data_IF_614623552538
#
_entry.id   IF_614623552538
#
_cell.length_a   1.000
_cell.length_b   1.000
_cell.length_c   1.000
_cell.angle_alpha   90.00
_cell.angle_beta   90.00
_cell.angle_gamma   90.00
#
_symmetry.space_group_name_H-M   'P 1'
#
loop_
_entity.id
_entity.type
_entity.pdbx_description
1 polymer ?
#
# COMPACT_ATOMS: atom_id res chain seq x y z
N UNK A 1 11.30 -28.46 12.96
CA UNK A 1 11.08 -28.31 11.29
C UNK A 1 11.31 -27.06 10.41
N UNK A 2 13.09 -26.82 10.62
CA UNK A 2 13.81 -25.64 10.45
C UNK A 2 14.52 -26.27 9.09
N UNK A 3 14.53 -27.55 8.88
CA UNK A 3 16.21 -28.39 7.89
C UNK A 3 15.37 -28.18 6.43
N UNK A 4 14.51 -27.76 5.98
CA UNK A 4 14.07 -28.17 4.77
C UNK A 4 14.12 -26.76 4.35
N UNK A 5 13.46 -25.37 5.09
CA UNK A 5 13.67 -24.35 4.28
C UNK A 5 15.29 -23.60 3.94
N UNK A 6 16.13 -24.10 4.78
CA UNK A 6 17.64 -23.75 4.97
C UNK A 6 18.42 -24.90 3.57
N UNK A 7 17.71 -24.91 2.51
CA UNK A 7 18.20 -25.67 1.22
C UNK A 7 17.78 -24.21 0.28
N UNK A 8 16.39 -23.56 0.08
CA UNK A 8 16.49 -22.36 -0.78
C UNK A 8 17.26 -21.19 -0.85
N UNK A 9 17.56 -20.81 0.21
CA UNK A 9 18.32 -19.58 0.62
C UNK A 9 19.39 -19.32 -0.48
N UNK A 10 20.28 -20.56 -0.32
CA UNK A 10 21.61 -20.56 -0.91
C UNK A 10 22.33 -20.40 -2.58
N UNK A 11 21.45 -20.19 -3.13
CA UNK A 11 21.71 -19.96 -4.66
C UNK A 11 21.01 -18.35 -5.57
N UNK A 12 20.60 -17.49 -4.75
CA UNK A 12 19.97 -16.42 -5.30
C UNK A 12 21.04 -15.42 -5.08
N UNK A 13 22.53 -15.97 -4.56
CA UNK A 13 23.32 -14.62 -3.91
C UNK A 13 24.02 -14.51 -5.14
N UNK A 14 24.49 -15.25 -6.70
CA UNK A 14 25.24 -15.12 -7.46
C UNK A 14 24.40 -14.55 -8.89
N UNK A 15 24.39 -13.20 -8.85
CA UNK A 15 24.87 -12.12 -10.49
C UNK A 15 25.65 -11.22 -10.13
N UNK A 16 26.51 -11.48 -10.73
CA UNK A 16 27.61 -10.98 -11.40
C UNK A 16 26.91 -10.87 -13.08
N UNK A 17 27.20 -8.97 -13.52
CA UNK A 17 26.46 -9.15 -14.93
C UNK A 17 27.86 -9.08 -15.77
N UNK A 18 27.13 -8.98 -17.20
CA UNK A 18 27.86 -8.87 -18.53
C UNK A 18 26.60 -8.31 -19.13
N UNK A 19 27.14 -7.17 -19.75
CA UNK A 19 26.18 -6.41 -20.87
C UNK A 19 26.48 -6.77 -22.60
N UNK A 20 25.87 -6.68 -23.23
CA UNK A 20 25.07 -7.08 -24.46
C UNK A 20 25.74 -6.93 -25.77
N UNK A 21 25.92 -7.82 -26.84
CA UNK A 21 26.15 -7.71 -28.34
C UNK A 21 25.84 -8.80 -28.97
N UNK A 22 25.09 -8.77 -30.01
CA UNK A 22 24.94 -9.17 -31.21
C UNK A 22 24.73 -11.11 -31.38
N UNK A 23 23.90 -11.60 -32.45
CA UNK A 23 23.72 -11.16 -33.72
C UNK A 23 22.57 -12.16 -34.18
N UNK A 24 21.38 -11.68 -35.01
CA UNK A 24 20.17 -12.92 -35.41
C UNK A 24 20.67 -13.80 -37.08
N UNK A 25 20.10 -14.46 -36.35
CA UNK A 25 20.07 -15.14 -37.99
C UNK A 25 19.90 -16.51 -37.93
N UNK A 26 18.52 -17.06 -38.01
CA UNK A 26 18.03 -18.66 -38.73
C UNK A 26 16.53 -19.04 -37.97
N UNK A 27 15.65 -18.49 -38.77
CA UNK A 27 14.62 -19.18 -38.87
C UNK A 27 14.17 -19.97 -40.20
N UNK A 28 13.30 -21.04 -39.65
CA UNK A 28 12.14 -22.02 -41.00
C UNK A 28 12.73 -23.12 -40.97
N UNK A 29 12.20 -24.31 -40.67
CA UNK A 29 12.10 -25.39 -41.40
C UNK A 29 12.17 -26.47 -40.37
N UNK A 30 11.36 -26.58 -39.28
CA UNK A 30 11.02 -27.94 -38.91
C UNK A 30 9.83 -27.57 -37.89
N UNK A 31 8.23 -27.11 -38.75
CA UNK A 31 7.38 -26.84 -37.72
C UNK A 31 6.50 -28.67 -37.66
N UNK A 32 6.05 -28.61 -36.87
CA UNK A 32 4.99 -29.74 -36.65
C UNK A 32 5.17 -31.04 -35.74
N UNK A 33 5.92 -31.29 -34.58
CA UNK A 33 4.85 -31.74 -33.35
C UNK A 33 5.68 -31.81 -32.09
N UNK A 34 5.64 -31.05 -31.69
CA UNK A 34 5.36 -30.36 -30.13
C UNK A 34 4.75 -29.97 -29.46
N UNK A 35 3.24 -30.51 -28.99
CA UNK A 35 2.98 -30.01 -27.73
C UNK A 35 3.66 -29.18 -26.76
N UNK A 36 3.75 -27.83 -26.57
CA UNK A 36 4.23 -27.53 -25.74
C UNK A 36 3.27 -28.31 -24.48
N UNK A 37 4.02 -28.69 -24.05
CA UNK A 37 3.83 -29.56 -22.16
C UNK A 37 4.47 -27.94 -21.68
N UNK A 38 3.18 -27.44 -21.29
CA UNK A 38 3.65 -27.07 -19.95
C UNK A 38 4.25 -27.37 -18.86
N UNK A 39 4.94 -27.89 -18.72
CA UNK A 39 5.04 -28.41 -17.25
C UNK A 39 4.99 -27.13 -16.00
N UNK A 40 3.82 -27.10 -16.01
CA UNK A 40 3.40 -26.47 -14.77
C UNK A 40 3.47 -26.92 -13.29
N UNK A 41 4.85 -26.36 -12.55
CA UNK A 41 5.24 -26.77 -11.60
C UNK A 41 4.31 -26.89 -10.55
N UNK A 42 4.48 -27.34 -9.13
CA UNK A 42 3.23 -27.50 -8.28
C UNK A 42 4.44 -27.58 -7.42
N UNK A 43 4.07 -26.73 -6.68
CA UNK A 43 4.81 -26.80 -4.78
C UNK A 43 3.51 -26.70 -3.73
N UNK A 44 3.74 -27.02 -2.32
CA UNK A 44 3.16 -27.20 -1.29
C UNK A 44 3.23 -26.03 -0.74
N UNK A 45 3.03 -24.94 -0.20
CA UNK A 45 3.24 -24.04 1.07
C UNK A 45 2.45 -24.44 2.39
N UNK A 46 3.79 -23.91 3.46
CA UNK A 46 3.04 -24.60 4.79
C UNK A 46 3.30 -23.09 5.53
N UNK A 47 2.51 -22.82 5.98
CA UNK A 47 2.40 -21.10 6.45
C UNK A 47 1.90 -21.56 8.14
N UNK A 48 2.72 -20.72 8.94
CA UNK A 48 2.21 -20.66 10.33
C UNK A 48 1.26 -20.10 10.79
N UNK A 49 0.26 -20.36 11.25
CA UNK A 49 -1.14 -19.64 11.43
C UNK A 49 -1.75 -19.24 12.91
N UNK A 50 -2.51 -18.54 13.30
CA UNK A 50 -3.07 -18.04 14.37
C UNK A 50 -4.74 -18.64 13.99
N UNK A 51 -5.37 -19.57 14.55
CA UNK A 51 -6.77 -19.93 15.08
C UNK A 51 -6.59 -18.37 16.25
N UNK A 52 -7.77 -17.75 15.70
CA UNK A 52 -8.87 -16.80 16.54
C UNK A 52 -10.01 -16.75 17.00
N UNK A 53 -10.39 -16.95 18.38
CA UNK A 53 -11.84 -17.24 18.77
C UNK A 53 -11.89 -16.28 19.88
N UNK A 54 -13.32 -15.79 19.69
CA UNK A 54 -14.08 -14.75 20.38
C UNK A 54 -14.39 -15.58 21.85
N UNK A 55 -14.18 -14.88 22.75
CA UNK A 55 -14.69 -15.29 24.07
C UNK A 55 -15.66 -14.89 24.32
N UNK A 56 -17.09 -15.35 24.17
CA UNK A 56 -18.33 -15.19 24.86
C UNK A 56 -18.44 -15.08 26.79
N UNK A 57 -17.84 -13.86 26.55
CA UNK A 57 -18.26 -13.61 28.30
C UNK A 57 -19.56 -13.23 28.90
N UNK A 58 -20.03 -13.95 29.65
CA UNK A 58 -21.25 -14.63 30.43
C UNK A 58 -21.04 -13.02 31.30
N UNK A 59 -21.40 -11.87 30.82
CA UNK A 59 -21.77 -10.77 31.49
C UNK A 59 -20.92 -9.44 30.51
N UNK A 60 -22.56 -8.23 30.42
CA UNK A 60 -22.11 -7.19 29.55
C UNK A 60 -21.80 -5.96 30.47
N UNK A 61 -20.04 -6.42 30.25
CA UNK A 61 -19.53 -5.53 30.38
C UNK A 61 -17.85 -5.85 30.37
N UNK A 62 -17.60 -4.89 29.34
CA UNK A 62 -15.90 -5.24 28.88
C UNK A 62 -14.96 -6.09 28.20
N UNK A 63 -15.19 -5.67 26.73
CA UNK A 63 -14.15 -5.58 26.08
C UNK A 63 -14.17 -7.57 25.31
N UNK A 64 -14.06 -7.40 23.82
CA UNK A 64 -13.88 -8.86 23.66
C UNK A 64 -12.45 -9.25 23.99
N UNK A 65 -12.53 -10.66 24.37
CA UNK A 65 -11.39 -11.13 24.75
C UNK A 65 -11.46 -12.19 23.46
N UNK A 66 -9.67 -12.42 22.87
CA UNK A 66 -9.71 -13.34 21.73
C UNK A 66 -8.75 -14.28 22.45
N UNK A 67 -9.22 -15.41 22.18
CA UNK A 67 -8.04 -16.61 22.18
C UNK A 67 -7.65 -17.23 20.88
N UNK A 68 -6.00 -17.09 21.22
CA UNK A 68 -5.47 -17.71 20.18
C UNK A 68 -4.46 -18.55 20.15
N UNK A 69 -4.46 -19.65 19.68
CA UNK A 69 -4.51 -21.26 19.17
C UNK A 69 -3.57 -20.83 18.25
N UNK A 70 -1.94 -21.22 18.36
CA UNK A 70 -1.24 -21.97 17.19
C UNK A 70 -1.90 -23.17 16.28
N UNK A 71 -1.94 -22.89 15.37
CA UNK A 71 -2.69 -23.68 13.85
C UNK A 71 -1.42 -23.96 12.54
N UNK A 72 -1.45 -24.61 11.75
CA UNK A 72 -0.71 -24.74 10.28
C UNK A 72 -1.34 -24.79 9.44
N UNK A 73 -1.42 -24.12 8.48
CA UNK A 73 -2.38 -24.60 6.95
C UNK A 73 -1.50 -24.60 6.02
N UNK A 74 -1.77 -25.79 5.31
CA UNK A 74 -0.96 -25.91 4.15
C UNK A 74 -1.80 -26.06 3.06
N UNK A 75 -1.32 -24.81 2.04
CA UNK A 75 -2.14 -25.25 0.70
C UNK A 75 -1.10 -26.46 0.21
N UNK A 76 -1.67 -27.23 -0.46
CA UNK A 76 -1.80 -28.19 -1.46
C UNK A 76 -1.82 -27.53 -3.15
N UNK A 77 -0.68 -28.24 -3.84
CA UNK A 77 -0.74 -27.75 -5.24
C UNK A 77 -0.87 -26.78 -6.01
N UNK A 78 -0.11 -25.84 -5.19
CA UNK A 78 0.06 -24.37 -5.75
C UNK A 78 0.70 -24.19 -6.80
N UNK A 79 0.77 -23.46 -7.64
CA UNK A 79 0.82 -23.62 -9.10
C UNK A 79 2.30 -22.97 -8.91
N UNK A 80 3.47 -23.19 -9.67
CA UNK A 80 4.47 -22.37 -9.80
C UNK A 80 4.82 -22.12 -11.40
N UNK A 81 5.16 -20.55 -11.30
CA UNK A 81 5.63 -20.14 -12.55
C UNK A 81 6.85 -20.76 -13.39
N UNK A 82 6.80 -20.71 -15.19
CA UNK A 82 7.61 -21.67 -15.51
C UNK A 82 9.22 -21.78 -15.69
N UNK A 83 9.51 -20.12 -15.27
CA UNK A 83 10.80 -20.19 -14.65
C UNK A 83 11.49 -20.80 -13.65
N UNK A 84 10.74 -21.53 -12.33
CA UNK A 84 11.19 -22.30 -11.46
C UNK A 84 11.52 -23.83 -12.00
N UNK A 85 12.79 -24.26 -11.15
CA UNK A 85 13.25 -25.80 -10.99
C UNK A 85 12.29 -26.22 -10.14
N UNK A 86 11.51 -27.36 -10.69
CA UNK A 86 10.82 -28.34 -9.73
C UNK A 86 11.38 -29.29 -8.85
N UNK A 87 13.07 -29.33 -9.36
CA UNK A 87 13.77 -30.13 -8.40
C UNK A 87 14.26 -30.11 -6.83
N UNK A 88 13.77 -28.82 -6.38
CA UNK A 88 14.10 -28.37 -4.95
C UNK A 88 12.76 -28.04 -3.95
N UNK A 89 11.53 -28.71 -4.32
CA UNK A 89 10.46 -28.47 -3.73
C UNK A 89 9.94 -29.70 -3.12
N UNK A 90 10.30 -29.85 -1.75
CA UNK A 90 10.11 -31.21 -0.72
C UNK A 90 8.30 -30.80 -0.64
N UNK A 91 7.83 -31.99 -0.57
CA UNK A 91 6.03 -31.86 -0.58
C UNK A 91 5.81 -32.50 1.27
N UNK A 92 4.52 -31.74 1.47
CA UNK A 92 4.45 -31.53 2.92
C UNK A 92 4.22 -33.02 3.11
N UNK A 93 5.16 -33.58 4.49
CA UNK A 93 4.70 -34.60 4.85
C UNK A 93 4.03 -34.66 6.04
N UNK A 94 3.08 -35.16 5.83
CA UNK A 94 2.40 -35.13 7.48
C UNK A 94 2.74 -35.68 8.58
N UNK A 95 2.91 -35.61 9.52
CA UNK A 95 3.43 -36.45 10.95
C UNK A 95 3.13 -38.04 10.63
N UNK A 96 3.28 -38.90 10.82
CA UNK A 96 3.25 -40.71 10.87
C UNK A 96 1.91 -40.92 11.56
N UNK A 97 2.40 -39.96 13.01
CA UNK A 97 1.14 -40.19 13.69
C UNK A 97 0.39 -39.05 14.20
N UNK A 98 -0.88 -39.01 14.10
CA UNK A 98 -1.67 -38.07 14.00
C UNK A 98 -1.91 -37.89 15.36
N UNK A 99 -2.02 -36.17 15.83
CA UNK A 99 -1.61 -35.40 16.95
C UNK A 99 -3.39 -34.33 16.63
N UNK A 100 -4.40 -35.19 17.65
CA UNK A 100 -5.16 -34.63 17.68
C UNK A 100 -5.33 -33.41 18.29
N UNK A 101 -4.58 -32.61 19.33
CA UNK A 101 -4.29 -31.63 19.69
C UNK A 101 -3.67 -30.57 18.27
N UNK A 102 -2.97 -31.02 17.74
CA UNK A 102 -2.48 -29.86 16.80
C UNK A 102 -3.64 -29.48 15.28
N UNK A 103 -3.47 -28.44 15.67
CA UNK A 103 -4.40 -28.20 14.18
C UNK A 103 -3.56 -27.60 13.08
N UNK A 104 -3.95 -28.73 11.92
CA UNK A 104 -3.10 -28.80 11.04
C UNK A 104 -4.46 -28.82 9.50
N UNK A 105 -4.31 -27.32 8.89
CA UNK A 105 -5.78 -27.20 8.05
C UNK A 105 -4.95 -27.62 6.55
N UNK A 106 -5.32 -28.45 5.72
CA UNK A 106 -4.80 -28.99 4.61
C UNK A 106 -6.08 -28.14 3.43
N UNK A 107 -5.40 -27.42 2.57
CA UNK A 107 -6.20 -26.64 1.84
C UNK A 107 -6.09 -26.94 -0.04
N UNK A 108 -7.18 -27.35 -0.30
CA UNK A 108 -6.31 -27.77 -1.97
C UNK A 108 -6.90 -26.54 -2.61
N UNK A 109 -6.19 -25.75 -3.42
CA UNK A 109 -5.68 -24.38 -4.02
C UNK A 109 -6.27 -24.53 -5.63
N UNK A 110 -6.24 -26.00 -6.44
CA UNK A 110 -6.62 -26.05 -7.52
C UNK A 110 -7.86 -25.24 -8.51
N UNK A 111 -9.27 -24.82 -7.57
CA UNK A 111 -10.06 -24.00 -7.64
C UNK A 111 -11.16 -23.60 -6.76
N UNK A 112 -10.81 -22.13 -6.24
CA UNK A 112 -10.17 -21.07 -6.82
C UNK A 112 -8.77 -20.87 -6.99
N UNK A 113 -7.79 -20.59 -7.85
CA UNK A 113 -6.72 -20.45 -7.99
C UNK A 113 -6.46 -19.25 -7.02
N UNK A 114 -5.35 -19.11 -6.24
CA UNK A 114 -4.82 -17.81 -5.31
C UNK A 114 -3.64 -16.75 -5.86
N UNK A 115 -4.15 -15.64 -6.69
CA UNK A 115 -3.15 -14.92 -6.95
C UNK A 115 -2.02 -14.11 -6.72
N UNK A 116 -1.06 -14.68 -7.37
CA UNK A 116 0.78 -14.15 -6.65
C UNK A 116 0.74 -14.78 -5.62
N UNK A 117 0.50 -15.79 -5.73
CA UNK A 117 0.76 -16.92 -4.48
C UNK A 117 1.85 -17.38 -4.59
N UNK A 118 2.72 -17.27 -5.21
CA UNK A 118 4.59 -17.30 -5.54
C UNK A 118 5.22 -16.33 -4.54
N UNK A 119 4.77 -15.29 -4.36
CA UNK A 119 4.91 -14.33 -2.95
C UNK A 119 4.80 -15.21 -1.74
N UNK A 120 3.95 -16.20 -1.73
CA UNK A 120 4.30 -16.77 -0.23
C UNK A 120 5.30 -17.91 -0.31
N UNK A 121 5.76 -18.66 -1.43
CA UNK A 121 6.84 -19.49 -1.44
C UNK A 121 8.20 -18.50 -1.08
N UNK A 122 8.51 -17.58 -1.73
CA UNK A 122 9.42 -16.97 -1.57
C UNK A 122 9.49 -16.10 -0.16
N UNK A 123 8.70 -15.89 0.54
CA UNK A 123 8.88 -14.98 1.75
C UNK A 123 9.78 -15.67 2.89
N UNK A 124 9.69 -17.07 3.09
CA UNK A 124 11.22 -16.95 4.21
C UNK A 124 12.09 -16.79 3.91
N UNK A 125 12.82 -16.96 2.33
CA UNK A 125 13.95 -16.57 1.49
C UNK A 125 14.04 -15.40 1.73
N UNK A 126 13.20 -14.59 1.18
CA UNK A 126 13.06 -12.84 1.19
C UNK A 126 13.44 -12.30 2.61
N UNK A 127 13.46 -13.30 3.84
CA UNK A 127 13.35 -12.63 5.19
C UNK A 127 11.52 -12.23 5.48
N UNK A 128 10.88 -12.11 4.65
CA UNK A 128 9.12 -11.52 4.93
C UNK A 128 8.42 -12.24 5.87
N UNK A 129 7.96 -11.52 7.21
CA UNK A 129 7.01 -11.88 8.06
C UNK A 129 5.82 -11.97 6.94
N UNK A 130 5.11 -13.45 7.23
CA UNK A 130 3.89 -13.75 6.85
C UNK A 130 3.03 -13.91 7.70
N UNK A 131 1.72 -12.89 7.92
CA UNK A 131 0.97 -12.67 8.44
C UNK A 131 -0.29 -13.83 8.24
N UNK A 132 -0.40 -14.58 8.77
CA UNK A 132 -1.92 -15.90 8.76
C UNK A 132 -2.75 -16.18 10.30
N UNK A 133 -4.07 -15.62 9.92
CA UNK A 133 -5.07 -15.62 10.82
C UNK A 133 -5.97 -16.47 9.87
N UNK A 134 -6.47 -17.35 11.17
CA UNK A 134 -7.72 -18.15 11.00
C UNK A 134 -8.99 -17.94 11.83
N UNK A 135 -10.26 -17.68 11.80
CA UNK A 135 -11.08 -17.80 12.53
C UNK A 135 -12.26 -18.32 11.86
N UNK A 136 -13.22 -19.06 13.08
CA UNK A 136 -14.99 -19.86 12.53
C UNK A 136 -15.20 -18.84 11.45
N UNK A 137 -15.86 -19.27 10.75
CA UNK A 137 -16.74 -18.55 9.76
C UNK A 137 -18.39 -18.92 9.72
N UNK A 138 -19.05 -18.25 9.93
CA UNK A 138 -20.80 -18.28 9.76
C UNK A 138 -21.26 -17.75 9.14
N UNK A 139 -21.63 -18.29 7.53
CA UNK A 139 -21.95 -17.65 6.33
C UNK A 139 -23.38 -17.52 6.74
N UNK A 140 -23.79 -16.15 6.02
CA UNK A 140 -24.99 -15.42 6.42
C UNK A 140 -26.13 -16.12 6.21
N UNK A 141 -27.35 -16.76 6.92
CA UNK A 141 -28.77 -16.99 6.81
C UNK A 141 -28.53 -18.44 6.61
N UNK A 142 -27.59 -19.23 6.54
CA UNK A 142 -27.33 -20.17 7.06
C UNK A 142 -27.55 -20.72 8.48
N UNK A 143 -28.48 -22.19 8.93
CA UNK A 143 -28.37 -22.51 9.95
C UNK A 143 -27.03 -23.28 10.73
N UNK A 144 -26.43 -22.92 11.80
CA UNK A 144 -25.31 -23.50 12.38
C UNK A 144 -25.34 -24.97 12.55
N UNK A 145 -24.64 -25.76 10.96
CA UNK A 145 -24.76 -26.79 10.59
C UNK A 145 -23.33 -27.76 11.40
N UNK A 146 -22.81 -28.46 12.25
CA UNK A 146 -21.59 -28.87 12.59
C UNK A 146 -20.40 -29.12 10.96
N UNK A 147 -21.18 -29.74 9.83
CA UNK A 147 -20.54 -30.25 8.79
C UNK A 147 -21.34 -29.62 7.73
N UNK A 148 -21.17 -28.91 6.58
CA UNK A 148 -19.62 -28.81 6.52
C UNK A 148 -19.64 -27.37 7.60
N UNK A 149 -17.84 -27.45 8.03
CA UNK A 149 -17.63 -26.38 8.98
C UNK A 149 -16.56 -25.09 7.99
N UNK A 150 -17.11 -24.12 8.28
CA UNK A 150 -16.32 -22.86 7.29
C UNK A 150 -15.51 -22.63 7.95
N UNK A 151 -14.24 -22.05 7.62
CA UNK A 151 -13.51 -21.13 8.25
C UNK A 151 -12.53 -19.68 7.23
N UNK A 152 -12.27 -18.58 7.60
CA UNK A 152 -11.73 -17.46 7.22
C UNK A 152 -10.59 -17.33 7.47
N UNK A 153 -9.89 -17.50 6.63
CA UNK A 153 -8.42 -17.06 6.51
C UNK A 153 -7.70 -15.84 5.87
N UNK A 154 -7.28 -15.12 6.83
CA UNK A 154 -6.73 -13.55 6.17
C UNK A 154 -5.25 -14.07 5.94
N UNK A 155 -4.42 -13.59 5.14
CA UNK A 155 -3.62 -13.57 4.84
C UNK A 155 -2.09 -11.93 4.39
N UNK A 156 -1.28 -12.04 4.84
CA UNK A 156 -1.08 -10.52 3.82
C UNK A 156 0.71 -10.79 4.49
N UNK A 157 1.76 -10.02 3.67
CA UNK A 157 2.91 -10.25 3.61
C UNK A 157 3.75 -8.70 4.01
N UNK A 158 4.50 -9.13 4.46
CA UNK A 158 4.97 -7.32 5.39
C UNK A 158 6.11 -7.15 4.15
N UNK A 159 5.74 -5.72 3.71
CA UNK A 159 6.58 -4.91 2.67
C UNK A 159 6.04 -4.93 1.24
N UNK A 160 5.20 -6.36 0.90
CA UNK A 160 5.01 -6.36 -0.06
C UNK A 160 3.25 -6.68 -0.09
N UNK A 161 2.97 -6.13 -1.36
CA UNK A 161 1.74 -6.12 -2.12
C UNK A 161 0.85 -6.89 -2.20
N UNK A 162 0.76 -8.17 -1.51
CA UNK A 162 -0.22 -9.10 -0.94
C UNK A 162 -0.87 -8.98 -0.22
N UNK A 163 -2.01 -9.37 -0.24
CA UNK A 163 -2.90 -9.56 0.68
C UNK A 163 -4.50 -10.24 0.05
N UNK A 164 -4.87 -11.24 1.20
CA UNK A 164 -5.67 -12.51 0.34
C UNK A 164 -6.81 -12.38 1.87
N UNK A 165 -8.15 -12.73 1.61
CA UNK A 165 -9.16 -13.50 2.46
C UNK A 165 -9.83 -14.25 1.77
N UNK A 166 -9.59 -15.89 2.36
CA UNK A 166 -10.23 -16.84 1.79
C UNK A 166 -11.04 -17.40 2.66
N UNK A 167 -12.22 -17.88 1.90
CA UNK A 167 -12.83 -19.01 2.74
C UNK A 167 -12.33 -20.41 2.36
N UNK A 168 -12.12 -21.17 3.71
CA UNK A 168 -12.29 -22.46 3.35
C UNK A 168 -13.64 -23.43 3.64
N UNK A 169 -13.93 -24.30 3.58
CA UNK A 169 -15.39 -24.70 3.37
C UNK A 169 -14.39 -26.75 3.63
N UNK A 170 -14.64 -27.18 5.20
CA UNK A 170 -14.48 -28.96 5.33
C UNK A 170 -15.12 -29.79 4.63
N UNK A 171 -14.65 -30.41 3.84
CA UNK A 171 -14.47 -32.25 3.17
C UNK A 171 -15.60 -32.83 4.30
N UNK A 172 -16.38 -33.69 3.23
CA UNK A 172 -16.93 -34.62 3.76
C UNK A 172 -16.48 -36.00 4.16
N UNK A 173 -16.12 -36.45 4.86
CA UNK A 173 -15.32 -37.45 5.40
C UNK A 173 -16.53 -38.90 5.95
N UNK A 174 -16.34 -39.63 5.35
CA UNK A 174 -17.12 -40.71 5.43
C UNK A 174 -16.47 -41.38 7.37
N UNK A 175 -17.27 -41.55 8.23
CA UNK A 175 -16.84 -41.27 9.58
C UNK A 175 -16.62 -42.70 9.56
N UNK A 176 -15.35 -43.70 9.71
CA UNK A 176 -15.20 -45.25 10.02
C UNK A 176 -14.75 -45.17 11.66
N UNK A 177 -15.14 -46.32 12.04
CA UNK A 177 -14.90 -46.16 13.54
C UNK A 177 -13.66 -45.87 13.97
N UNK A 178 -12.96 -45.85 13.31
CA UNK A 178 -11.40 -45.45 13.60
C UNK A 178 -11.19 -43.76 13.03
N UNK A 179 -12.16 -43.24 12.71
CA UNK A 179 -12.03 -41.44 12.37
C UNK A 179 -11.16 -40.81 13.79
N UNK A 180 -10.40 -40.48 13.74
CA UNK A 180 -10.06 -39.03 14.79
C UNK A 180 -10.48 -38.08 14.78
N UNK A 181 -11.00 -36.93 16.06
CA UNK A 181 -11.83 -36.12 16.23
C UNK A 181 -10.71 -34.58 16.45
N UNK A 182 -10.79 -33.85 16.03
CA UNK A 182 -10.13 -32.52 16.31
C UNK A 182 -10.64 -32.33 17.91
N UNK A 183 -9.11 -32.30 18.78
CA UNK A 183 -9.94 -31.79 20.21
C UNK A 183 -10.72 -30.59 20.52
N UNK A 184 -10.08 -30.08 19.79
CA UNK A 184 -10.57 -28.28 20.02
C UNK A 184 -11.68 -27.90 19.12
N UNK A 185 -12.00 -28.45 17.90
CA UNK A 185 -13.22 -27.71 16.51
C UNK A 185 -13.69 -28.74 16.40
N UNK A 186 -13.95 -29.91 17.27
CA UNK A 186 -14.23 -31.09 17.22
C UNK A 186 -14.87 -31.86 15.58
N UNK A 187 -13.99 -31.35 14.76
CA UNK A 187 -13.96 -31.71 13.30
C UNK A 187 -13.19 -33.11 13.19
N UNK A 188 -13.40 -33.79 12.20
CA UNK A 188 -13.03 -35.26 11.65
C UNK A 188 -11.82 -34.99 11.21
N UNK A 189 -10.85 -35.87 11.52
CA UNK A 189 -9.80 -35.58 10.97
C UNK A 189 -9.20 -36.74 9.69
N UNK A 190 -8.45 -36.27 8.62
CA UNK A 190 -8.04 -37.05 7.74
C UNK A 190 -7.39 -38.20 8.57
N UNK A 191 -6.77 -39.75 7.71
CA UNK A 191 -5.96 -40.75 7.78
C UNK A 191 -4.50 -40.43 8.42
N UNK A 192 -4.27 -39.14 7.95
CA UNK A 192 -2.95 -38.32 8.11
C UNK A 192 -3.13 -37.47 9.30
N UNK A 193 -3.78 -37.58 10.32
CA UNK A 193 -4.23 -36.22 11.33
C UNK A 193 -4.51 -34.74 10.30
N UNK A 194 -5.07 -34.83 9.56
CA UNK A 194 -4.43 -33.40 9.01
C UNK A 194 -6.67 -32.66 8.74
N UNK A 195 -7.61 -31.57 8.83
CA UNK A 195 -8.75 -30.89 8.41
C UNK A 195 -8.45 -30.67 7.07
N UNK A 196 -9.17 -31.91 6.54
CA UNK A 196 -9.49 -31.36 4.38
C UNK A 196 -9.93 -30.41 4.06
N UNK A 197 -9.50 -29.21 3.71
CA UNK A 197 -10.65 -28.50 3.38
C UNK A 197 -10.28 -28.01 1.83
N UNK A 198 -11.37 -27.37 1.28
CA UNK A 198 -11.10 -26.65 -0.22
C UNK A 198 -11.89 -25.27 0.01
N UNK A 199 -10.60 -24.73 -0.48
CA UNK A 199 -10.70 -23.02 -1.03
C UNK A 199 -12.22 -22.87 -1.82
N UNK A 200 -13.29 -22.08 -1.63
CA UNK A 200 -14.28 -22.02 -2.08
C UNK A 200 -14.61 -20.62 -2.54
N UNK A 201 -14.27 -19.46 -1.81
CA UNK A 201 -14.58 -18.34 -1.90
C UNK A 201 -13.23 -17.36 -1.70
N UNK A 202 -12.49 -16.26 -2.56
CA UNK A 202 -11.44 -15.66 -2.21
C UNK A 202 -11.57 -13.78 -2.38
N UNK A 203 -10.73 -12.95 -1.47
CA UNK A 203 -10.80 -11.80 -1.83
C UNK A 203 -9.71 -11.18 -1.50
N UNK A 204 -9.25 -10.16 -2.75
CA UNK A 204 -7.89 -10.28 -2.84
C UNK A 204 -7.27 -9.17 -3.18
N UNK A 205 -6.41 -7.72 -2.99
CA UNK A 205 -6.01 -6.39 -3.19
C UNK A 205 -4.25 -7.21 -3.91
N UNK A 206 -3.82 -6.78 -5.32
CA UNK A 206 -2.43 -6.11 -4.96
C UNK A 206 -1.72 -5.12 -4.78
N UNK A 207 -2.88 -3.89 -3.45
CA UNK A 207 -1.76 -2.69 -3.26
C UNK A 207 -2.96 -2.52 -1.90
N UNK A 208 -1.94 -2.63 -0.80
CA UNK A 208 -2.10 -2.65 0.65
C UNK A 208 -2.38 -1.01 1.05
N UNK A 209 -1.52 -0.11 -0.15
CA UNK A 209 -1.49 1.14 0.88
C UNK A 209 -1.16 1.74 -0.79
N UNK A 210 -1.81 2.98 -0.91
CA UNK A 210 -1.49 4.16 -2.24
C UNK A 210 -1.33 5.69 -2.06
N UNK A 211 -0.94 6.20 -2.71
CA UNK A 211 -0.82 7.68 -2.37
C UNK A 211 -1.15 8.15 -3.80
N UNK A 212 -1.75 9.25 -3.69
CA UNK A 212 -3.04 9.34 -5.05
C UNK A 212 -2.54 11.43 -4.90
N UNK A 213 -2.52 12.26 -6.19
CA UNK A 213 -2.27 13.50 -5.80
C UNK A 213 -3.47 14.38 -5.41
N UNK A 214 -3.73 15.26 -4.89
CA UNK A 214 -5.25 15.73 -4.35
C UNK A 214 -5.87 16.56 -6.13
N UNK A 215 -7.32 16.18 -6.20
CA UNK A 215 -7.40 16.55 -7.43
C UNK A 215 -7.37 15.79 -8.86
N UNK A 216 -6.43 14.45 -8.01
CA UNK A 216 -6.16 13.50 -8.93
C UNK A 216 -7.28 12.72 -8.63
N UNK A 217 -6.97 11.10 -9.41
CA UNK A 217 -8.35 9.94 -9.64
C UNK A 217 -6.94 8.80 -9.41
N UNK A 218 -7.90 8.17 -8.90
CA UNK A 218 -6.75 6.86 -7.99
C UNK A 218 -7.72 5.39 -8.35
N UNK A 219 -7.13 4.27 -9.05
CA UNK A 219 -8.02 3.08 -9.15
C UNK A 219 -7.39 2.17 -7.77
N UNK A 220 -8.51 1.65 -6.43
CA UNK A 220 -8.42 0.99 -5.69
C UNK A 220 -8.28 -0.78 -6.41
N UNK A 221 -7.43 -1.24 -6.09
CA UNK A 221 -7.52 -2.72 -6.54
C UNK A 221 -8.21 -3.30 -5.67
N UNK A 222 -9.21 -4.35 -6.05
CA UNK A 222 -9.92 -5.15 -5.43
C UNK A 222 -9.91 -6.41 -6.38
N UNK A 223 -10.31 -7.38 -6.46
CA UNK A 223 -10.40 -9.13 -6.91
C UNK A 223 -11.02 -9.94 -6.57
N UNK A 224 -11.90 -10.62 -6.77
CA UNK A 224 -12.39 -11.91 -6.60
C UNK A 224 -11.87 -13.28 -7.25
N UNK A 225 -12.08 -14.51 -6.16
CA UNK A 225 -12.25 -16.02 -6.91
C UNK A 225 -13.48 -16.19 -6.44
N UNK A 226 -13.82 -17.27 -7.22
CA UNK A 226 -14.92 -18.58 -6.64
C UNK A 226 -14.52 -20.05 -7.27
N UNK A 227 -15.07 -21.33 -6.70
CA UNK A 227 -14.84 -22.47 -7.70
C UNK A 227 -15.84 -22.35 -8.89
N UNK A 228 -15.18 -23.12 -9.56
CA UNK A 228 -15.83 -23.78 -10.73
C UNK A 228 -17.53 -23.79 -10.53
N UNK A 229 -17.65 -24.19 -9.59
CA UNK A 229 -19.31 -24.22 -9.16
C UNK A 229 -19.58 -23.29 -8.09
N UNK A 230 -20.83 -21.91 -9.30
CA UNK A 230 -20.87 -20.89 -9.02
C UNK A 230 -21.62 -20.83 -7.78
N UNK A 231 -21.13 -20.44 -6.81
CA UNK A 231 -22.13 -20.46 -5.25
C UNK A 231 -23.36 -19.45 -5.38
N UNK A 232 -23.15 -18.65 -6.19
CA UNK A 232 -24.45 -18.02 -6.18
C UNK A 232 -24.97 -17.53 -7.89
N UNK A 233 -26.09 -16.98 -8.48
CA UNK A 233 -25.89 -16.17 -9.75
C UNK A 233 -25.46 -14.54 -9.63
N UNK A 234 -25.66 -13.96 -8.39
CA UNK A 234 -25.39 -12.75 -7.96
C UNK A 234 -24.14 -12.24 -7.16
N UNK A 235 -23.50 -11.00 -7.25
CA UNK A 235 -22.47 -10.49 -6.86
C UNK A 235 -22.59 -9.47 -5.98
N UNK A 236 -22.36 -8.83 -4.89
CA UNK A 236 -22.53 -7.88 -3.93
C UNK A 236 -21.06 -7.03 -3.35
N UNK A 237 -21.17 -5.95 -4.05
CA UNK A 237 -19.81 -5.06 -3.81
C UNK A 237 -20.00 -3.80 -3.06
N UNK A 238 -19.43 -3.95 -1.99
CA UNK A 238 -20.06 -2.93 -1.31
C UNK A 238 -18.15 -2.43 -0.95
N UNK A 239 -17.98 -0.85 -1.05
CA UNK A 239 -16.66 -0.10 -0.74
C UNK A 239 -17.44 1.18 0.42
N UNK A 240 -16.37 1.12 1.71
CA UNK A 240 -16.47 1.62 2.63
C UNK A 240 -15.52 2.66 2.55
N UNK A 241 -15.75 3.55 3.57
CA UNK A 241 -13.97 4.73 3.84
C UNK A 241 -14.60 4.67 5.43
N UNK A 242 -13.34 4.05 5.97
CA UNK A 242 -12.98 4.16 7.53
C UNK A 242 -11.98 5.68 7.92
N UNK A 243 -12.11 6.67 8.00
CA UNK A 243 -10.99 7.56 8.82
C UNK A 243 -11.89 8.48 9.75
N UNK A 244 -10.48 8.63 10.73
CA UNK A 244 -10.61 9.15 12.14
C UNK A 244 -11.91 8.68 13.07
N UNK A 245 -12.21 7.39 13.17
CA UNK A 245 -13.20 7.13 13.89
C UNK A 245 -14.71 7.28 12.92
N UNK A 246 -14.75 8.06 11.58
CA UNK A 246 -15.75 8.11 10.82
C UNK A 246 -15.68 6.81 9.74
N UNK A 247 -16.69 5.66 9.58
CA UNK A 247 -17.35 5.23 8.70
C UNK A 247 -18.36 5.45 7.90
N UNK A 248 -18.28 5.61 6.45
CA UNK A 248 -19.06 6.34 5.24
C UNK A 248 -19.16 4.78 4.50
N UNK A 249 -20.54 4.76 3.53
CA UNK A 249 -20.31 3.66 2.65
C UNK A 249 -19.86 4.93 1.22
N UNK A 250 -18.93 4.01 0.29
CA UNK A 250 -18.50 5.02 -0.95
C UNK A 250 -19.36 4.67 -2.02
N UNK A 251 -19.13 3.84 -2.41
CA UNK A 251 -20.35 2.84 -3.57
C UNK A 251 -20.90 1.51 -2.86
N UNK A 252 -22.03 1.18 -3.35
CA UNK A 252 -22.37 -0.40 -3.36
C UNK A 252 -23.45 -0.59 -4.78
N UNK A 253 -23.02 -1.64 -5.69
CA UNK A 253 -23.27 -2.30 -6.17
C UNK A 253 -23.66 -3.97 -6.27
N UNK A 254 -24.57 -4.17 -7.03
CA UNK A 254 -25.33 -5.38 -7.01
C UNK A 254 -25.15 -5.71 -8.76
N UNK A 255 -24.77 -7.18 -9.34
CA UNK A 255 -24.55 -7.23 -10.25
C UNK A 255 -24.92 -8.77 -10.56
N UNK A 256 -25.01 -9.39 -12.02
CA UNK A 256 -25.45 -10.58 -12.43
C UNK A 256 -23.94 -11.25 -12.70
N UNK A 257 -23.60 -12.17 -12.36
CA UNK A 257 -22.54 -12.51 -12.83
C UNK A 257 -22.84 -13.94 -14.42
N UNK A 258 -23.68 -14.13 -14.46
CA UNK A 258 -24.08 -14.63 -16.02
C UNK A 258 -24.38 -14.07 -16.96
N UNK A 259 -24.46 -12.60 -16.46
CA UNK A 259 -25.96 -11.48 -17.83
C UNK A 259 -24.86 -10.10 -17.41
N UNK A 260 -24.51 -9.57 -18.64
CA UNK A 260 -24.10 -8.48 -18.90
C UNK A 260 -25.03 -7.41 -19.18
N UNK A 261 -26.43 -7.97 -19.43
CA UNK A 261 -27.69 -7.13 -19.83
C UNK A 261 -28.69 -7.10 -18.63
N UNK A 262 -28.06 -7.92 -17.54
CA UNK A 262 -29.11 -7.30 -16.37
C UNK A 262 -28.86 -6.02 -15.79
N UNK A 263 -29.84 -5.64 -14.73
CA UNK A 263 -30.14 -4.78 -14.02
C UNK A 263 -29.03 -4.19 -13.00
N UNK A 264 -27.73 -3.26 -13.62
CA UNK A 264 -26.69 -2.94 -12.32
C UNK A 264 -27.41 -2.01 -11.67
N UNK A 265 -27.40 -2.16 -10.26
CA UNK A 265 -27.98 -1.13 -9.19
C UNK A 265 -26.77 -0.71 -8.68
N UNK A 266 -25.87 0.39 -9.45
CA UNK A 266 -24.83 1.35 -8.72
C UNK A 266 -25.33 2.10 -7.58
N UNK A 267 -25.48 2.51 -6.30
CA UNK A 267 -25.95 3.14 -5.48
C UNK A 267 -24.43 3.89 -4.82
N UNK A 268 -23.40 4.93 -5.45
CA UNK A 268 -22.39 6.01 -4.86
C UNK A 268 -22.75 7.01 -4.51
N UNK A 269 -22.67 7.18 -2.90
CA UNK A 269 -22.49 7.84 -2.26
C UNK A 269 -21.36 9.24 -2.43
N UNK A 270 -20.21 8.39 -2.82
CA UNK A 270 -19.15 9.62 -3.44
C UNK A 270 -19.33 10.16 -4.72
N UNK A 271 -19.46 11.08 -4.92
CA UNK A 271 -19.83 11.81 -6.41
C UNK A 271 -18.80 11.13 -7.66
N UNK A 272 -17.48 11.13 -7.86
CA UNK A 272 -16.76 10.34 -8.81
C UNK A 272 -16.69 9.14 -8.65
N UNK A 273 -17.15 8.11 -8.01
CA UNK A 273 -16.82 6.86 -7.70
C UNK A 273 -17.50 6.30 -8.89
N UNK A 274 -16.50 4.82 -9.26
CA UNK A 274 -17.36 3.78 -10.08
C UNK A 274 -17.04 2.40 -10.19
N UNK A 275 -17.51 1.51 -10.30
CA UNK A 275 -16.92 -0.23 -10.17
C UNK A 275 -17.75 -0.34 -11.51
N UNK A 276 -16.35 -1.19 -12.60
CA UNK A 276 -17.21 -1.66 -13.59
C UNK A 276 -17.67 -2.83 -13.85
N UNK A 277 -19.06 -3.02 -13.93
CA UNK A 277 -19.92 -4.38 -14.09
C UNK A 277 -19.49 -5.34 -14.91
N UNK A 278 -19.18 -5.15 -15.97
CA UNK A 278 -18.97 -6.18 -17.01
C UNK A 278 -17.37 -6.93 -16.36
N UNK A 279 -16.41 -5.85 -15.79
CA UNK A 279 -14.90 -6.75 -15.31
C UNK A 279 -15.38 -7.34 -13.92
N UNK A 280 -16.39 -6.71 -13.02
CA UNK A 280 -17.00 -7.52 -12.20
C UNK A 280 -17.59 -9.44 -12.60
N UNK A 281 -18.48 -8.91 -12.80
CA UNK A 281 -18.88 -10.12 -13.64
C UNK A 281 -17.95 -11.33 -14.56
N UNK A 282 -16.96 -10.66 -15.48
CA UNK A 282 -16.10 -11.21 -16.46
C UNK A 282 -15.01 -11.61 -15.34
N UNK A 283 -14.43 -11.18 -14.82
CA UNK A 283 -13.09 -11.25 -14.48
C UNK A 283 -12.85 -11.26 -13.36
N UNK A 284 -14.09 -10.86 -12.53
CA UNK A 284 -13.97 -10.84 -11.07
C UNK A 284 -13.21 -9.99 -10.27
N UNK A 285 -13.21 -8.58 -11.04
CA UNK A 285 -13.01 -7.55 -10.41
C UNK A 285 -13.49 -6.35 -9.97
N UNK A 286 -13.41 -6.07 -8.66
CA UNK A 286 -14.35 -5.33 -8.18
C UNK A 286 -13.53 -3.92 -7.60
N UNK A 287 -12.73 -3.74 -8.45
CA UNK A 287 -11.99 -2.23 -8.09
C UNK A 287 -12.61 -1.21 -8.09
N UNK A 288 -12.07 -0.43 -7.61
CA UNK A 288 -13.21 0.87 -7.61
C UNK A 288 -11.94 2.28 -8.58
N UNK A 289 -12.72 2.79 -8.69
CA UNK A 289 -11.73 4.41 -9.68
C UNK A 289 -12.42 5.24 -8.86
N UNK A 290 -11.90 6.23 -8.22
CA UNK A 290 -12.11 7.86 -7.64
C UNK A 290 -11.46 8.87 -8.41
N UNK A 291 -12.25 9.61 -8.60
CA UNK A 291 -11.87 10.72 -9.66
C UNK A 291 -11.88 12.07 -8.38
N UNK A 292 -11.06 13.50 -8.85
CA UNK A 292 -11.28 14.32 -8.20
C UNK A 292 -11.18 14.29 -6.62
N UNK A 293 -10.07 13.48 -5.96
CA UNK A 293 -9.65 13.30 -5.00
C UNK A 293 -9.78 14.64 -4.16
N UNK A 294 -10.38 14.77 -2.98
CA UNK A 294 -10.57 15.57 -2.08
C UNK A 294 -9.77 15.29 -0.74
N UNK A 295 -9.00 16.23 -0.04
CA UNK A 295 -8.69 15.93 1.80
C UNK A 295 -9.47 14.87 2.59
N UNK A 296 -10.76 14.64 1.99
CA UNK A 296 -12.22 14.29 3.06
C UNK A 296 -11.98 12.61 2.69
N UNK A 297 -11.34 12.36 1.49
CA UNK A 297 -11.29 11.23 0.78
C UNK A 297 -10.32 10.07 1.13
N UNK A 298 -9.44 10.90 2.01
CA UNK A 298 -8.14 10.00 2.80
C UNK A 298 -8.44 9.53 3.71
N UNK A 299 -8.45 7.83 3.87
CA UNK A 299 -8.44 7.31 4.73
C UNK A 299 -8.23 5.80 4.62
N UNK A 300 -8.77 4.58 5.38
CA UNK A 300 -8.66 3.09 5.18
C UNK A 300 -10.43 2.56 4.10
N UNK A 301 -9.64 2.01 3.19
CA UNK A 301 -11.15 1.91 1.96
C UNK A 301 -11.11 0.18 2.87
N UNK A 302 -12.40 -0.33 3.18
CA UNK A 302 -12.93 -1.35 2.80
C UNK A 302 -13.50 -1.82 1.78
N UNK A 303 -13.16 -2.80 0.75
CA UNK A 303 -13.94 -3.91 0.06
C UNK A 303 -14.59 -5.22 0.40
N UNK A 304 -16.02 -4.75 -0.05
CA UNK A 304 -16.32 -6.43 0.56
C UNK A 304 -17.43 -6.99 -0.60
N UNK A 305 -16.61 -8.09 -0.44
CA UNK A 305 -17.20 -8.63 -1.86
C UNK A 305 -17.99 -9.61 -1.42
N UNK A 306 -19.69 -9.86 -1.69
CA UNK A 306 -20.30 -11.01 -1.22
C UNK A 306 -21.04 -11.73 -2.39
N UNK A 307 -21.25 -13.34 -2.11
CA UNK A 307 -21.27 -14.18 -2.99
C UNK A 307 -22.43 -15.10 -2.58
N UNK A 308 -23.56 -15.36 -2.66
CA UNK A 308 -24.89 -15.68 -1.92
C UNK A 308 -24.57 -15.23 -0.20
N UNK A 309 -24.47 -16.54 0.39
CA UNK A 309 -24.55 -16.25 1.94
C UNK A 309 -22.88 -16.11 2.14
N UNK A 310 -21.71 -16.24 1.73
CA UNK A 310 -20.36 -16.09 1.50
C UNK A 310 -20.02 -14.27 1.27
N UNK A 311 -19.38 -13.72 2.11
CA UNK A 311 -18.76 -12.29 2.03
C UNK A 311 -17.38 -12.31 2.52
N UNK A 312 -16.06 -11.84 2.19
CA UNK A 312 -14.85 -11.63 2.56
C UNK A 312 -14.60 -10.34 2.33
N UNK A 313 -13.48 -9.99 2.95
CA UNK A 313 -13.02 -8.48 2.80
C UNK A 313 -11.75 -8.00 2.65
N UNK A 314 -11.06 -6.36 2.45
CA UNK A 314 -10.12 -6.68 1.81
C UNK A 314 -9.40 -5.26 2.41
N UNK A 315 -8.78 -4.54 2.86
CA UNK A 315 -8.36 -3.03 3.16
C UNK A 315 -7.42 -2.21 2.55
N UNK A 316 -7.59 -1.32 2.25
CA UNK A 316 -6.70 -0.53 1.54
C UNK A 316 -6.61 0.41 1.64
N UNK A 317 -5.21 1.40 2.12
CA UNK A 317 -4.73 2.71 2.64
C UNK A 317 -4.78 3.53 1.70
N UNK A 318 -5.16 4.31 1.81
CA UNK A 318 -5.70 5.83 0.43
C UNK A 318 -4.90 6.95 1.43
N UNK A 319 -3.43 7.41 1.12
CA UNK A 319 -3.38 8.36 1.43
C UNK A 319 -3.35 9.85 0.26
N UNK A 320 -3.88 11.22 0.62
CA UNK A 320 -3.62 12.35 -0.41
C UNK A 320 -2.42 12.65 -0.44
N UNK A 321 -1.76 13.37 -1.51
CA UNK A 321 -0.28 14.07 -1.70
C UNK A 321 -1.38 15.52 -2.08
N UNK A 322 -0.51 16.79 -1.54
CA UNK A 322 -0.32 17.95 -2.68
C UNK A 322 1.11 18.18 -2.18
N UNK A 323 1.74 18.47 -3.03
CA UNK A 323 3.01 19.14 -3.05
C UNK A 323 3.02 20.95 -2.59
N UNK A 324 3.42 21.53 -1.56
CA UNK A 324 4.02 22.87 -1.59
C UNK A 324 3.99 23.85 -2.43
N UNK A 325 3.39 24.99 -2.84
CA UNK A 325 4.38 25.64 -3.39
C UNK A 325 4.93 26.58 -2.24
N UNK A 326 6.10 27.06 -2.56
CA UNK A 326 7.00 27.71 -1.81
C UNK A 326 7.56 29.12 -2.64
N UNK A 327 7.13 30.10 -2.11
CA UNK A 327 8.02 31.39 -2.03
C UNK A 327 8.66 32.31 -1.16
N UNK A 328 9.04 33.38 -1.26
CA UNK A 328 9.62 34.44 -0.45
C UNK A 328 9.34 35.85 -0.68
N UNK A 329 9.08 36.41 0.43
CA UNK A 329 8.29 37.58 0.76
C UNK A 329 9.10 39.26 -0.01
N UNK A 330 10.39 38.61 -0.47
CA UNK A 330 11.37 39.47 -1.41
C UNK A 330 12.12 39.09 -2.36
N UNK A 331 12.56 39.23 -3.50
CA UNK A 331 12.70 38.51 -4.74
C UNK A 331 14.46 39.39 -4.81
N UNK A 332 14.33 40.46 -3.88
CA UNK A 332 15.92 41.18 -3.76
C UNK A 332 16.11 41.53 -2.41
N UNK A 333 17.25 41.19 -1.80
CA UNK A 333 17.28 42.02 -0.35
C UNK A 333 18.69 43.06 0.13
N UNK A 334 17.91 44.03 0.18
CA UNK A 334 19.36 45.37 0.40
C UNK A 334 18.93 45.65 1.78
N UNK A 335 19.98 45.10 2.30
CA UNK A 335 20.63 45.17 4.37
C UNK A 335 20.83 46.34 4.64
N UNK A 336 20.28 47.69 4.58
CA UNK A 336 20.60 48.83 5.31
C UNK A 336 20.43 48.80 7.09
N UNK A 337 19.35 47.80 7.27
CA UNK A 337 18.91 47.50 8.82
C UNK A 337 18.68 46.23 8.89
N UNK A 338 18.51 45.56 10.10
CA UNK A 338 17.86 44.51 10.22
C UNK A 338 16.36 44.08 9.85
N UNK A 339 15.95 43.27 8.57
CA UNK A 339 14.93 43.01 7.69
C UNK A 339 13.90 41.53 8.25
N UNK A 340 12.88 41.40 8.20
CA UNK A 340 12.34 39.84 7.88
C UNK A 340 11.79 39.47 6.59
N UNK A 341 12.81 38.63 6.39
CA UNK A 341 12.60 37.88 5.48
C UNK A 341 11.12 36.61 5.38
N UNK A 342 10.21 36.52 5.10
CA UNK A 342 9.22 35.49 5.26
C UNK A 342 9.86 34.13 4.03
N UNK A 343 9.77 33.32 4.17
CA UNK A 343 9.07 31.90 3.27
C UNK A 343 7.47 31.56 3.83
N UNK A 344 6.87 31.79 2.56
CA UNK A 344 5.92 31.06 2.49
C UNK A 344 5.50 30.25 1.77
N UNK A 345 5.12 28.90 2.27
CA UNK A 345 4.72 27.21 2.08
C UNK A 345 3.32 27.31 2.07
N UNK A 346 2.54 26.79 1.01
CA UNK A 346 1.41 26.97 0.57
C UNK A 346 0.97 26.01 -0.36
N UNK A 347 -0.30 25.89 0.85
CA UNK A 347 -1.31 24.61 0.00
C UNK A 347 -0.66 23.49 -0.16
N UNK A 348 0.00 22.63 0.87
CA UNK A 348 0.45 21.42 0.66
C UNK A 348 -0.78 20.13 1.44
N UNK A 349 -0.28 18.87 1.31
CA UNK A 349 -0.70 17.85 2.11
C UNK A 349 0.05 16.81 2.24
N UNK A 350 0.39 15.66 3.17
CA UNK A 350 -0.33 16.40 4.86
C UNK A 350 0.54 17.17 5.30
N UNK A 351 0.22 17.03 6.28
CA UNK A 351 0.68 18.56 7.81
C UNK A 351 1.72 18.54 8.29
N UNK A 352 2.47 17.41 7.57
CA UNK A 352 4.02 17.22 8.15
C UNK A 352 4.76 17.97 7.20
N UNK A 353 5.28 19.35 7.77
CA UNK A 353 6.15 20.38 6.85
C UNK A 353 6.93 20.86 7.40
N UNK A 354 8.21 20.72 7.21
CA UNK A 354 9.90 21.27 7.96
C UNK A 354 10.18 22.14 6.82
N UNK A 355 10.55 23.36 7.61
CA UNK A 355 11.04 24.61 7.22
C UNK A 355 12.46 24.81 7.96
N UNK A 356 13.58 25.05 6.97
CA UNK A 356 15.08 25.37 7.19
C UNK A 356 15.45 26.51 6.69
N UNK A 357 16.00 27.38 7.45
CA UNK A 357 16.79 28.68 7.08
C UNK A 357 17.84 27.90 6.42
N UNK A 358 19.01 28.39 5.83
CA UNK A 358 20.14 28.06 5.32
C UNK A 358 21.04 29.37 4.66
N UNK A 359 22.36 29.45 4.70
CA UNK A 359 22.92 30.73 3.79
C UNK A 359 24.12 29.96 3.39
N UNK A 360 24.48 30.55 2.31
CA UNK A 360 25.17 30.24 1.28
C UNK A 360 26.55 31.67 1.15
N UNK A 361 27.46 31.61 1.97
CA UNK A 361 28.24 32.85 1.86
C UNK A 361 29.20 32.82 0.13
N UNK A 362 29.57 33.52 -0.31
CA UNK A 362 30.33 33.56 -1.52
C UNK A 362 31.74 32.69 -1.69
N UNK A 363 31.83 33.09 -0.14
CA UNK A 363 33.15 32.06 0.00
C UNK A 363 33.16 30.31 0.52
N UNK A 364 31.71 29.98 0.39
CA UNK A 364 31.51 28.68 1.12
C UNK A 364 30.53 28.11 -0.08
N UNK A 365 31.35 26.45 -0.43
CA UNK A 365 31.08 25.47 -1.73
C UNK A 365 29.60 25.23 -1.15
N UNK A 366 28.92 25.03 0.36
CA UNK A 366 27.73 24.23 0.55
C UNK A 366 26.91 25.00 1.32
N UNK A 367 25.85 25.23 1.43
CA UNK A 367 25.23 26.16 2.04
C UNK A 367 24.92 25.27 3.43
N UNK A 368 24.68 26.65 4.84
CA UNK A 368 25.44 25.87 6.07
C UNK A 368 23.57 26.42 7.02
N UNK A 369 23.34 25.83 7.88
CA UNK A 369 21.96 26.23 8.59
C UNK A 369 22.54 27.55 9.35
N UNK A 370 21.56 28.46 9.01
CA UNK A 370 21.57 29.55 9.43
C UNK A 370 21.32 30.01 11.26
N UNK A 371 22.06 30.76 12.07
CA UNK A 371 22.41 30.80 13.07
C UNK A 371 20.86 30.53 14.43
N UNK A 372 20.24 31.38 13.49
CA UNK A 372 18.54 31.45 13.94
C UNK A 372 17.67 30.78 13.03
N UNK A 373 17.00 29.59 13.32
CA UNK A 373 15.82 29.27 12.20
C UNK A 373 15.08 29.94 12.32
N UNK A 374 14.78 31.12 12.86
CA UNK A 374 13.23 31.94 12.62
C UNK A 374 12.71 31.73 13.52
N UNK A 375 11.22 32.19 13.02
CA UNK A 375 10.10 31.90 13.43
C UNK A 375 9.21 31.47 12.64
N UNK A 376 8.14 29.99 13.32
CA UNK A 376 6.94 29.57 12.28
C UNK A 376 5.58 30.15 12.72
N UNK A 377 5.26 30.11 11.89
CA UNK A 377 3.32 30.66 12.15
C UNK A 377 2.82 29.48 12.47
N UNK A 378 1.47 29.49 13.15
CA UNK A 378 0.68 28.43 13.57
C UNK A 378 -0.03 27.81 11.86
N UNK A 379 -0.33 26.64 11.53
CA UNK A 379 -0.71 26.04 10.18
C UNK A 379 -2.17 26.95 10.21
N UNK A 380 -2.13 27.31 9.11
CA UNK A 380 -3.66 27.94 8.46
C UNK A 380 -4.19 26.32 7.76
N UNK A 381 -5.51 26.18 7.63
CA UNK A 381 -6.59 24.97 6.95
C UNK A 381 -7.09 25.92 6.29
N UNK A 382 -6.53 24.94 5.13
CA UNK A 382 -7.77 25.84 4.02
C UNK A 382 -9.09 25.28 3.47
N UNK A 383 -10.12 25.60 2.86
CA UNK A 383 -11.62 25.09 3.05
C UNK A 383 -11.12 23.77 1.80
N UNK A 384 -10.16 23.29 1.41
CA UNK A 384 -10.35 22.18 0.22
C UNK A 384 -9.69 21.23 1.30
N UNK A 385 -9.05 21.50 2.27
CA UNK A 385 -8.51 20.66 3.82
C UNK A 385 -7.01 20.51 3.75
N UNK A 386 -6.14 21.27 2.49
CA UNK A 386 -4.70 22.02 2.81
C UNK A 386 -3.98 22.87 3.42
N UNK A 387 -2.71 22.85 4.10
CA UNK A 387 -2.52 23.97 4.72
C UNK A 387 -1.44 24.94 4.11
N UNK A 388 -1.19 25.81 4.96
CA UNK A 388 -0.26 26.98 5.03
C UNK A 388 0.12 27.17 5.87
N UNK A 389 1.77 27.37 5.86
CA UNK A 389 2.54 27.65 6.89
C UNK A 389 3.52 28.85 6.85
N UNK A 390 3.77 29.50 7.46
CA UNK A 390 4.99 30.71 6.82
C UNK A 390 6.13 30.42 7.68
N UNK A 391 7.16 30.55 7.42
CA UNK A 391 8.84 30.82 8.38
C UNK A 391 9.18 32.67 8.02
N UNK A 392 9.56 32.88 9.58
CA UNK A 392 9.92 34.46 9.47
C UNK A 392 11.22 34.89 9.92
N UNK A 393 11.88 34.83 9.14
CA UNK A 393 13.80 35.02 9.66
C UNK A 393 13.85 36.27 9.77
N UNK A 394 14.54 36.93 11.06
CA UNK A 394 15.22 38.42 11.19
C UNK A 394 16.38 38.14 10.07
N UNK A 395 16.62 38.70 9.21
CA UNK A 395 18.21 38.88 8.80
C UNK A 395 18.69 40.38 9.52
N UNK A 396 20.20 39.89 9.79
CA UNK A 396 20.64 41.31 10.72
C UNK A 396 21.45 41.89 9.09
N UNK A 397 21.75 43.12 9.34
CA UNK A 397 22.51 43.47 8.72
C UNK A 397 24.01 42.89 8.38
N UNK A 398 25.05 42.89 9.15
CA UNK A 398 25.96 42.17 8.79
C UNK A 398 26.47 41.30 7.63
N UNK A 399 25.14 40.49 7.74
CA UNK A 399 25.48 39.35 6.27
C UNK A 399 25.52 40.18 4.85
N UNK A 400 26.75 39.85 4.49
CA UNK A 400 27.89 40.34 3.26
C UNK A 400 26.72 40.34 2.31
N UNK A 401 27.29 41.23 1.38
CA UNK A 401 26.28 40.78 0.25
C UNK A 401 27.18 40.03 -0.57
N UNK A 402 26.14 39.63 -1.69
CA UNK A 402 26.54 38.18 -2.46
C UNK A 402 26.03 37.08 -1.52
N UNK A 403 25.81 37.06 -0.28
CA UNK A 403 25.22 35.85 0.06
C UNK A 403 23.69 35.36 -0.20
N UNK A 404 23.57 33.99 -0.53
CA UNK A 404 22.51 33.54 -0.46
C UNK A 404 21.84 33.49 0.40
N UNK A 405 20.26 34.00 1.01
CA UNK A 405 19.51 33.30 2.01
C UNK A 405 18.64 32.27 1.30
N UNK A 406 18.80 30.94 2.15
CA UNK A 406 17.88 29.84 1.61
C UNK A 406 16.56 29.59 2.80
N UNK A 407 15.86 29.36 2.01
CA UNK A 407 14.59 28.64 2.47
C UNK A 407 14.40 27.39 2.05
N UNK A 408 14.57 26.20 3.04
CA UNK A 408 14.51 25.12 2.29
C UNK A 408 13.12 23.95 2.85
N UNK A 409 12.62 23.31 2.43
CA UNK A 409 11.63 23.11 2.79
C UNK A 409 11.56 21.26 2.66
N UNK A 410 11.13 20.96 3.33
CA UNK A 410 10.68 19.01 3.21
C UNK A 410 9.50 18.56 3.57
N UNK A 411 8.70 17.85 2.88
CA UNK A 411 7.51 17.16 2.87
C UNK A 411 7.44 15.83 2.43
N UNK A 412 6.19 14.92 2.51
CA UNK A 412 6.11 13.74 2.13
C UNK A 412 5.97 13.67 0.52
N UNK A 413 5.30 14.98 -0.04
CA UNK A 413 4.81 15.09 -1.09
C UNK A 413 5.73 15.61 -2.31
N UNK A 414 6.93 15.72 -1.61
CA UNK A 414 8.30 16.12 -2.56
C UNK A 414 9.50 14.62 -2.79
N UNK A 415 9.64 14.38 -3.67
CA UNK A 415 10.89 13.35 -3.46
C UNK A 415 12.37 13.80 -3.10
N UNK A 416 12.18 15.27 -3.19
CA UNK A 416 13.52 15.92 -2.58
C UNK A 416 13.17 17.13 -1.92
N UNK A 417 13.90 17.38 -0.80
CA UNK A 417 13.60 19.23 -0.64
C UNK A 417 13.44 20.33 -1.36
N UNK A 418 12.82 20.91 -1.26
CA UNK A 418 12.64 22.45 -2.50
C UNK A 418 13.44 23.47 -1.60
N UNK A 419 14.52 23.83 -2.31
CA UNK A 419 14.83 25.30 -2.02
C UNK A 419 14.47 26.44 -2.98
N UNK A 420 14.01 27.53 -1.94
CA UNK A 420 13.91 28.94 -2.72
C UNK A 420 15.08 30.01 -1.99
N UNK A 421 15.57 30.69 -2.93
CA UNK A 421 16.88 31.58 -2.35
C UNK A 421 16.51 33.07 -2.67
N UNK A 422 16.89 33.89 -2.16
CA UNK A 422 17.26 35.40 -2.33
C UNK A 422 18.36 36.07 -2.09
N UNK A 423 18.99 36.37 -3.11
CA UNK A 423 20.34 37.22 -3.09
C UNK A 423 20.30 38.49 -2.10
N UNK A 424 21.36 38.64 -1.58
CA UNK A 424 21.71 40.07 -0.59
C UNK A 424 22.64 40.72 -1.38
N UNK A 425 21.85 41.94 -2.25
CA UNK A 425 22.93 42.46 -3.12
C UNK A 425 23.25 44.06 -1.87
N UNK A 426 24.31 44.70 -2.45
CA UNK A 426 25.11 45.53 -2.55
C UNK A 426 24.03 46.92 -2.23
N UNK A 427 24.00 47.70 -0.72
CA UNK A 427 23.07 49.21 -1.43
C UNK A 427 23.96 49.91 -2.16
N UNK A 428 22.75 51.01 -3.14
CA UNK A 428 23.15 51.46 -4.37
C UNK A 428 23.92 52.68 -3.01
N UNK A 429 25.30 53.07 -4.20
CA UNK A 429 25.61 54.14 -3.48
C UNK A 429 25.02 55.60 -3.68
N UNK A 430 24.87 55.86 -2.41
CA UNK A 430 24.29 56.72 -2.63
C UNK A 430 24.44 58.15 -3.42
N UNK A 431 24.06 58.68 -4.33
CA UNK A 431 23.86 59.58 -5.33
C UNK A 431 24.57 60.78 -5.04
N UNK A 432 24.99 61.26 -3.69
CA UNK A 432 25.74 62.11 -3.00
C UNK A 432 27.03 62.43 -3.36
N UNK A 433 27.52 61.47 -4.00
CA UNK A 433 29.37 61.83 -4.05
C UNK A 433 29.45 61.33 -5.87
N UNK A 434 28.45 61.58 -6.74
CA UNK A 434 28.16 62.06 -8.04
C UNK A 434 27.87 63.40 -7.95
N UNK A 435 26.63 63.83 -7.17
CA UNK A 435 26.37 65.10 -6.95
C UNK A 435 27.25 66.20 -6.59
N UNK A 436 28.08 65.73 -5.11
CA UNK A 436 29.42 66.49 -5.02
C UNK A 436 30.12 66.44 -5.44
N UNK A 437 31.09 65.85 -6.42
CA UNK A 437 31.52 65.35 -7.92
C UNK A 437 31.56 66.38 -8.63
N UNK A 438 30.09 66.82 -9.28
CA UNK A 438 29.62 67.34 -10.19
C UNK A 438 29.23 68.97 -9.56
N UNK A 439 29.38 69.27 -8.08
CA UNK A 439 29.59 70.36 -7.70
C UNK A 439 30.82 71.08 -7.22
N UNK A 440 31.92 69.87 -7.28
CA UNK A 440 33.28 70.43 -7.52
C UNK A 440 33.63 70.52 -8.47
N UNK A 441 33.40 69.79 -9.89
CA UNK A 441 33.73 70.30 -11.24
C UNK A 441 33.21 71.69 -11.78
N UNK A 442 31.71 71.94 -11.35
CA UNK A 442 31.50 73.48 -11.90
C UNK A 442 32.06 74.01 -10.68
N UNK A 443 32.21 74.19 -9.73
CA UNK A 443 33.08 75.59 -8.86
C UNK A 443 34.29 75.27 -9.83
N UNK A 444 35.26 74.79 -10.06
CA UNK A 444 36.23 74.66 -10.57
C UNK A 444 36.15 75.13 -12.04
N UNK A 445 35.16 74.56 -12.71
CA UNK A 445 35.00 75.66 -13.96
C UNK A 445 34.73 77.08 -14.18
N UNK A 446 33.91 77.13 -13.25
CA UNK A 446 33.73 78.65 -13.19
C UNK A 446 34.86 79.63 -12.28
N UNK A 447 35.81 79.18 -11.36
CA UNK A 447 37.08 79.48 -11.35
C UNK A 447 38.24 79.93 -12.30
N UNK A 448 37.80 79.00 -13.42
CA UNK A 448 38.73 79.03 -14.11
C UNK A 448 38.59 80.00 -15.49
N UNK A 449 37.48 80.30 -15.46
CA UNK A 449 36.37 81.71 -16.38
C UNK A 449 37.04 83.14 -15.80
N UNK A 450 37.59 83.11 -14.69
CA UNK A 450 37.65 84.61 -13.72
C UNK A 450 39.46 84.45 -14.04
#
# INVERSE_FOLDING_TARGET
MSASLLIYCNFTAQKHGASPFMMRIIILLFAHFMTCVWADGVADVVLSCTLVEEEVRLGGMGGAAFTRTPATLVFRDVAVGPEESLEMLTPFVPPSIPDPDLILFEAKVSSPEIPNAEVLLHADCNEQEVMCEISRYSPRGMQESLDPAYFMVSLSVDGVDFSTALILQTLKIEKERSTLTQNKLGLPLSQTGTLLTEVIFLVFTHIKSVSAPLRGDVLLNCGFRQQEIPLAQDAGIEWRLQHRGKGRKVLEMKTKLDDTEGATVVYGDRVGSSVDAAQVAGEGNASMTLTRLKVVDEGTYICTVSIGSFHAQQVIQLHVIQPPHVSLSEEKLVLKKAQTLSCHCSKYYPLDSQLEWLSLSPKDTEPKPFANQGSLSSHRQHGDGTYSQSSHLAVPPDVSPGTKIICRVSHPALDAPLDVSVLVESPEPDCYWWVLGFLVITVLFFYQVI
#
